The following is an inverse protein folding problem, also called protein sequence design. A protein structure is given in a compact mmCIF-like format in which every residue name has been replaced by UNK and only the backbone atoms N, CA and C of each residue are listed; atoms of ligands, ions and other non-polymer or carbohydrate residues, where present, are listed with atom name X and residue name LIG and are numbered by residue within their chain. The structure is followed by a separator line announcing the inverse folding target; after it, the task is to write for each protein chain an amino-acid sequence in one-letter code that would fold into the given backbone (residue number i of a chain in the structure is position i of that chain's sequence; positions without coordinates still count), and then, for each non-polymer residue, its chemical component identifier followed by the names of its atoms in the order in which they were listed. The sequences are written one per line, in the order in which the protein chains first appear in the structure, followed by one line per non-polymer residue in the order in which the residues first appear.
data_IF_506815172536
#
_entry.id   IF_506815172536
#
_cell.length_a   1.000
_cell.length_b   1.000
_cell.length_c   1.000
_cell.angle_alpha   90.00
_cell.angle_beta   90.00
_cell.angle_gamma   90.00
#
_symmetry.space_group_name_H-M   'P 1'
#
loop_
_entity.id
_entity.type
_entity.pdbx_description
1 polymer ?
#
# COMPACT_ATOMS: atom_id res chain seq x y z
N UNK A 1 -18.88 16.66 -0.50
CA UNK A 1 -17.21 17.34 -0.20
C UNK A 1 -16.35 16.58 0.40
N UNK A 2 -15.30 16.26 0.67
CA UNK A 2 -13.98 15.67 1.22
C UNK A 2 -14.00 14.05 1.97
N UNK A 3 -14.10 13.43 0.75
CA UNK A 3 -13.68 11.73 1.60
C UNK A 3 -12.84 12.30 2.75
N UNK A 4 -13.66 11.36 3.79
CA UNK A 4 -12.58 11.34 4.99
C UNK A 4 -11.19 10.39 4.46
N UNK A 5 -10.26 11.10 4.54
CA UNK A 5 -9.35 10.20 4.04
C UNK A 5 -8.42 9.40 5.45
N UNK A 6 -8.89 8.25 5.48
CA UNK A 6 -8.60 7.40 6.59
C UNK A 6 -7.14 7.69 6.27
N UNK A 7 -6.57 8.00 7.40
CA UNK A 7 -5.19 7.67 7.39
C UNK A 7 -4.39 6.44 7.40
N UNK A 8 -5.06 5.35 6.95
CA UNK A 8 -3.80 4.04 6.37
C UNK A 8 -4.29 4.35 4.97
N UNK A 9 -5.47 4.92 3.95
CA UNK A 9 -5.36 4.68 2.60
C UNK A 9 -4.58 5.82 2.15
N UNK A 10 -4.07 7.35 2.94
CA UNK A 10 -2.91 7.91 2.92
C UNK A 10 -1.46 7.08 3.18
N UNK A 11 -1.61 6.09 4.17
CA UNK A 11 -0.08 5.35 3.99
C UNK A 11 0.07 4.63 2.82
N UNK A 12 -0.82 3.90 2.22
CA UNK A 12 -0.95 3.47 0.93
C UNK A 12 -0.84 3.89 -0.40
N UNK A 13 -1.76 5.05 -0.30
CA UNK A 13 -0.87 6.31 -1.52
C UNK A 13 0.30 6.43 -1.52
N UNK A 14 0.99 6.80 -0.31
CA UNK A 14 2.36 6.98 -0.05
C UNK A 14 3.62 6.24 -0.79
N UNK A 15 3.21 5.24 -0.43
CA UNK A 15 4.29 3.43 -0.49
C UNK A 15 3.71 3.43 -1.69
N UNK A 16 2.83 3.84 -2.75
CA UNK A 16 2.13 3.59 -4.12
C UNK A 16 3.50 4.37 -4.98
N UNK A 17 3.02 5.87 -4.67
CA UNK A 17 3.92 6.80 -4.99
C UNK A 17 5.65 6.81 -4.99
N UNK A 18 6.08 6.01 -3.70
CA UNK A 18 7.51 5.49 -3.53
C UNK A 18 7.66 4.44 -4.58
N UNK A 19 6.92 3.62 -4.25
CA UNK A 19 7.25 2.23 -5.82
C UNK A 19 7.57 2.64 -6.91
N UNK A 20 6.67 3.63 -7.39
CA UNK A 20 6.80 4.31 -8.70
C UNK A 20 7.50 5.11 -9.09
N UNK A 21 8.32 6.14 -8.38
CA UNK A 21 9.48 6.86 -7.98
C UNK A 21 10.40 5.30 -8.23
N UNK A 22 10.75 4.52 -7.71
CA UNK A 22 11.58 4.03 -7.46
C UNK A 22 11.30 2.62 -8.52
N UNK A 23 10.25 2.56 -9.38
CA UNK A 23 10.21 1.71 -10.82
C UNK A 23 10.89 2.81 -11.70
N UNK A 24 10.72 3.54 -11.89
CA UNK A 24 11.40 4.84 -12.72
C UNK A 24 12.58 4.96 -12.77
N UNK A 25 13.50 4.63 -11.57
CA UNK A 25 14.97 4.85 -12.32
C UNK A 25 15.52 3.65 -11.71
N UNK A 26 15.40 2.88 -11.13
CA UNK A 26 15.99 1.46 -10.87
C UNK A 26 15.32 0.33 -12.14
N UNK A 27 13.91 0.22 -12.57
CA UNK A 27 13.31 -0.50 -13.13
C UNK A 27 12.61 -1.97 -12.19
N UNK A 28 11.79 -2.77 -12.43
CA UNK A 28 11.44 -3.57 -11.26
C UNK A 28 11.71 -4.92 -11.11
N UNK A 29 12.87 -4.72 -11.85
CA UNK A 29 13.97 -6.11 -11.30
C UNK A 29 15.15 -5.58 -9.89
N UNK A 30 14.82 -4.79 -9.92
CA UNK A 30 15.55 -3.56 -9.14
C UNK A 30 15.59 -4.23 -7.31
N UNK A 31 16.31 -4.43 -6.45
CA UNK A 31 16.07 -5.31 -5.32
C UNK A 31 15.42 -4.78 -4.10
N UNK A 32 15.78 -3.16 -4.73
CA UNK A 32 15.05 -1.97 -3.50
C UNK A 32 13.32 -1.52 -3.99
N UNK A 33 13.52 -1.80 -5.04
CA UNK A 33 12.29 -1.66 -6.16
C UNK A 33 11.11 -3.16 -5.43
N UNK A 34 11.65 -4.70 -5.70
CA UNK A 34 11.51 -5.58 -4.94
C UNK A 34 10.80 -5.91 -3.67
N UNK A 35 11.49 -4.96 -2.54
CA UNK A 35 11.82 -4.78 -0.98
C UNK A 35 10.35 -3.62 -0.65
N UNK A 36 10.65 -2.64 -1.85
CA UNK A 36 9.24 -1.34 -1.55
C UNK A 36 7.87 -2.56 -1.95
N UNK A 37 8.34 -2.94 -3.11
CA UNK A 37 6.86 -3.57 -3.29
C UNK A 37 6.38 -4.82 -2.26
N UNK A 38 7.74 -5.69 -1.34
CA UNK A 38 6.93 -6.44 -0.52
C UNK A 38 6.25 -5.18 0.64
N UNK A 39 6.61 -4.26 0.88
CA UNK A 39 6.32 -3.34 2.09
C UNK A 39 4.45 -3.08 1.79
N UNK A 40 4.70 -2.94 0.52
CA UNK A 40 3.49 -2.33 0.32
C UNK A 40 2.36 -3.58 -0.14
N UNK A 41 2.58 -4.47 -0.83
CA UNK A 41 1.73 -5.89 -0.42
C UNK A 41 1.47 -6.07 1.48
N UNK A 42 2.18 -5.89 1.77
CA UNK A 42 2.07 -6.15 3.36
C UNK A 42 1.15 -5.19 3.76
N UNK A 43 0.88 -3.86 3.40
CA UNK A 43 -0.49 -3.07 4.29
C UNK A 43 -1.34 -2.87 3.23
N UNK A 44 -1.37 -3.49 2.00
CA UNK A 44 -2.75 -3.70 1.57
C UNK A 44 -3.31 -5.05 2.39
N UNK A 45 -2.56 -6.13 2.47
CA UNK A 45 -2.89 -7.01 3.24
C UNK A 45 -3.54 -6.90 4.93
N UNK A 46 -2.76 -5.95 5.38
CA UNK A 46 -3.37 -5.75 6.89
C UNK A 46 -4.76 -4.82 6.42
N UNK A 47 -4.62 -3.66 5.47
CA UNK A 47 -5.99 -3.04 5.35
C UNK A 47 -7.01 -3.87 5.02
N UNK A 48 -6.53 -4.80 3.75
CA UNK A 48 -7.72 -5.64 3.92
C UNK A 48 -7.97 -6.70 5.09
N UNK A 49 -7.33 -7.30 5.98
CA UNK A 49 -7.29 -8.01 7.03
C UNK A 49 -8.39 -7.15 7.85
N UNK A 50 -8.17 -5.98 8.32
CA UNK A 50 -9.27 -5.53 9.26
C UNK A 50 -10.53 -4.96 8.73
N UNK A 51 -10.51 -4.61 6.92
CA UNK A 51 -11.82 -4.21 6.65
C UNK A 51 -12.66 -5.81 6.39
N UNK A 52 -12.40 -6.79 6.16
CA UNK A 52 -12.59 -8.12 5.88
C UNK A 52 -13.14 -8.52 7.81
N UNK A 53 -12.35 -8.54 8.44
CA UNK A 53 -12.81 -8.90 10.19
C UNK A 53 -13.95 -7.78 10.63
N UNK A 54 -14.06 -7.00 10.14
CA UNK A 54 -15.13 -6.38 10.20
C UNK A 54 -16.76 -6.30 9.59
N UNK A 55 -16.17 -7.33 8.41
CA UNK A 55 -17.34 -7.60 7.73
C UNK A 55 -18.60 -9.03 8.31
N UNK A 56 -17.19 -9.62 8.84
CA UNK A 56 -17.95 -11.23 9.47
C UNK A 56 -18.52 -11.45 10.91
N UNK A 57 -18.28 -9.99 11.70
CA UNK A 57 -19.06 -9.55 12.99
C UNK A 57 -20.69 -9.27 12.42
N UNK A 58 -21.14 -9.67 11.54
CA UNK A 58 -22.69 -9.07 11.51
C UNK A 58 -23.65 -10.47 11.45
#
# INVERSE_FOLDING_TARGET
MKYVVNNQESELERERESLHALVAIYGLQHPIVIKQSEILDELINRYNRMFHRHLQTK
#
